data_IF_194063101772
#
_entry.id   IF_194063101772
#
_cell.length_a   1.000
_cell.length_b   1.000
_cell.length_c   1.000
_cell.angle_alpha   90.00
_cell.angle_beta   90.00
_cell.angle_gamma   90.00
#
_symmetry.space_group_name_H-M   'P 1'
#
loop_
_entity.id
_entity.type
_entity.pdbx_description
1 polymer ?
#
# COMPACT_ATOMS: atom_id res chain seq x y z
N UNK A 1 -22.10 -23.23 5.95
CA UNK A 1 -20.76 -23.37 6.27
C UNK A 1 -20.70 -22.21 6.96
N UNK A 2 -19.96 -22.72 8.70
CA UNK A 2 -19.48 -22.00 9.60
C UNK A 2 -18.23 -20.98 9.07
N UNK A 3 -18.26 -19.43 9.18
CA UNK A 3 -17.60 -18.63 9.45
C UNK A 3 -16.28 -18.95 10.53
N UNK A 4 -16.71 -19.64 11.64
CA UNK A 4 -15.46 -19.67 12.47
C UNK A 4 -15.00 -21.32 11.90
N UNK A 5 -15.12 -21.82 11.00
CA UNK A 5 -14.77 -23.09 10.97
C UNK A 5 -12.86 -22.91 9.98
N UNK A 6 -11.60 -23.83 10.39
CA UNK A 6 -10.52 -23.45 9.95
C UNK A 6 -10.16 -23.64 8.18
N UNK A 7 -9.82 -22.87 7.63
CA UNK A 7 -9.56 -22.40 6.13
C UNK A 7 -8.13 -22.70 6.22
N UNK A 8 -7.79 -23.89 4.86
CA UNK A 8 -6.29 -23.75 4.13
C UNK A 8 -6.59 -23.02 2.61
N UNK A 9 -5.91 -21.68 2.66
CA UNK A 9 -5.51 -20.98 1.46
C UNK A 9 -4.36 -20.99 0.98
N UNK A 10 -3.79 -22.33 -0.11
CA UNK A 10 -2.62 -22.22 -0.61
C UNK A 10 -2.19 -22.68 0.69
N UNK A 11 -0.74 -22.05 1.51
CA UNK A 11 0.39 -22.85 2.15
C UNK A 11 -0.15 -21.80 3.64
N UNK A 12 -1.18 -20.86 3.35
CA UNK A 12 -2.02 -20.65 4.64
C UNK A 12 -2.78 -20.98 5.41
N UNK A 13 -2.64 -21.67 6.91
CA UNK A 13 -3.34 -22.21 7.72
C UNK A 13 -4.77 -21.39 8.61
N UNK A 14 -5.78 -20.85 8.05
CA UNK A 14 -6.55 -19.45 8.41
C UNK A 14 -7.19 -20.36 9.82
N UNK A 15 -7.62 -19.65 11.10
CA UNK A 15 -7.79 -20.33 12.15
C UNK A 15 -9.36 -20.42 11.92
N UNK A 16 -10.28 -19.34 11.07
CA UNK A 16 -11.51 -19.35 10.49
C UNK A 16 -11.22 -18.54 9.41
N UNK A 17 -12.67 -18.19 8.76
CA UNK A 17 -12.94 -17.85 7.07
C UNK A 17 -12.91 -16.28 7.08
N UNK A 18 -12.95 -15.32 7.98
CA UNK A 18 -13.28 -14.10 8.58
C UNK A 18 -11.61 -13.71 7.99
N UNK A 19 -11.94 -12.26 7.19
CA UNK A 19 -10.69 -11.57 6.71
C UNK A 19 -11.14 -10.26 6.99
N UNK A 20 -9.94 -9.51 7.12
CA UNK A 20 -10.19 -8.46 8.05
C UNK A 20 -9.83 -7.29 6.14
N UNK A 21 -10.30 -6.74 6.20
CA UNK A 21 -10.07 -5.45 4.48
C UNK A 21 -9.35 -4.87 4.56
N UNK A 22 -8.71 -3.92 3.77
CA UNK A 22 -7.72 -3.54 4.13
C UNK A 22 -8.43 -1.80 3.93
N UNK A 23 -7.79 -1.28 5.06
CA UNK A 23 -8.21 0.14 5.68
C UNK A 23 -7.00 0.91 5.98
N UNK A 24 -6.57 2.10 4.77
CA UNK A 24 -5.76 3.10 5.33
C UNK A 24 -6.27 4.06 6.78
N UNK A 25 -5.35 3.54 7.70
CA UNK A 25 -5.43 4.73 8.92
C UNK A 25 -5.17 5.99 9.43
N UNK A 26 -3.91 6.09 8.32
CA UNK A 26 -3.32 7.20 8.11
C UNK A 26 -2.53 7.61 9.89
N UNK A 27 -2.00 6.81 10.39
CA UNK A 27 -1.39 6.27 11.87
C UNK A 27 0.21 6.27 11.97
N UNK A 28 0.87 6.16 10.21
CA UNK A 28 2.26 5.89 10.45
C UNK A 28 2.92 7.53 10.58
N UNK A 29 4.29 7.35 10.61
CA UNK A 29 4.55 8.98 10.24
C UNK A 29 4.68 9.38 8.78
N UNK A 30 5.48 10.64 8.98
CA UNK A 30 4.87 11.14 7.71
C UNK A 30 6.20 11.36 6.33
N UNK A 31 7.29 10.28 6.94
CA UNK A 31 8.10 9.65 6.57
C UNK A 31 7.63 8.21 6.20
N UNK A 32 6.58 7.67 6.48
CA UNK A 32 6.05 6.41 5.66
C UNK A 32 6.66 5.26 6.90
N UNK A 33 6.76 5.58 7.78
CA UNK A 33 7.58 5.01 9.19
C UNK A 33 6.03 3.97 9.87
N UNK A 34 5.89 3.06 9.85
CA UNK A 34 5.01 2.65 10.64
C UNK A 34 5.23 2.46 12.22
N UNK A 35 4.04 3.23 13.20
CA UNK A 35 4.62 3.13 14.53
C UNK A 35 3.69 2.29 15.42
N UNK A 36 4.21 2.52 16.58
CA UNK A 36 3.63 2.23 17.84
C UNK A 36 1.97 1.76 18.28
N UNK A 37 1.46 2.52 17.64
CA UNK A 37 -0.43 2.90 17.72
C UNK A 37 -0.70 1.13 16.64
N UNK A 38 -0.15 1.19 15.94
CA UNK A 38 -0.27 0.48 14.36
C UNK A 38 0.65 -1.04 15.03
N UNK A 39 1.17 -1.23 16.02
CA UNK A 39 1.19 -2.57 16.43
C UNK A 39 -0.37 -3.10 17.04
N UNK A 40 -0.69 -1.84 17.98
CA UNK A 40 -1.81 -2.42 18.80
C UNK A 40 -2.96 -2.32 18.20
N UNK A 41 -3.00 -1.94 16.98
CA UNK A 41 -4.46 -1.64 15.67
C UNK A 41 -4.55 -3.12 15.34
N UNK A 42 -2.86 -3.34 14.85
CA UNK A 42 -3.10 -4.83 14.22
C UNK A 42 -3.54 -6.34 14.92
N UNK A 43 -2.62 -6.04 16.24
CA UNK A 43 -2.49 -7.33 17.37
C UNK A 43 -4.10 -7.27 17.81
N UNK A 44 -5.29 -6.17 18.20
CA UNK A 44 -6.23 -6.38 18.98
C UNK A 44 -7.57 -7.16 17.56
N UNK A 45 -6.89 -7.48 16.46
CA UNK A 45 -7.62 -8.31 15.43
C UNK A 45 -6.78 -9.14 14.92
N UNK A 46 -6.15 -9.75 15.65
CA UNK A 46 -5.36 -11.00 14.81
C UNK A 46 -6.31 -12.41 15.57
N UNK A 47 -7.28 -12.35 15.97
CA UNK A 47 -8.05 -13.67 16.03
C UNK A 47 -8.75 -13.38 14.50
N UNK A 48 -9.19 -12.88 13.16
CA UNK A 48 -9.16 -12.92 12.15
C UNK A 48 -8.85 -13.74 11.21
N UNK A 49 -8.92 -14.71 10.59
CA UNK A 49 -8.33 -15.81 10.00
C UNK A 49 -7.24 -15.04 9.13
N UNK A 50 -7.57 -14.02 8.49
CA UNK A 50 -6.51 -13.48 7.95
C UNK A 50 -6.85 -11.55 8.02
N UNK A 51 -5.41 -11.36 8.08
CA UNK A 51 -5.71 -9.74 8.09
C UNK A 51 -5.17 -9.37 6.87
N UNK A 52 -5.81 -8.45 5.98
CA UNK A 52 -5.11 -7.38 4.91
C UNK A 52 -4.57 -6.27 5.20
N UNK A 53 -3.41 -5.74 4.96
CA UNK A 53 -2.65 -4.71 5.96
C UNK A 53 -3.67 -3.24 5.37
N UNK A 54 -3.34 -2.17 5.92
CA UNK A 54 -3.42 -0.89 5.24
C UNK A 54 -2.68 -0.77 3.76
N UNK A 55 -2.66 -0.41 2.72
CA UNK A 55 -1.70 -0.02 1.52
C UNK A 55 -0.93 0.97 1.97
N UNK A 56 -0.08 0.04 1.84
CA UNK A 56 1.76 -0.10 1.48
C UNK A 56 2.36 0.36 0.62
N UNK A 57 3.01 2.04 0.51
CA UNK A 57 3.46 2.30 -0.65
C UNK A 57 5.13 1.56 -0.79
N UNK A 58 5.10 0.96 -2.33
CA UNK A 58 6.80 0.40 -2.65
C UNK A 58 7.03 1.53 -2.91
N UNK A 59 7.36 2.33 -2.74
CA UNK A 59 8.47 3.94 -3.24
C UNK A 59 7.83 4.78 -2.42
N UNK A 60 8.50 6.22 -2.54
CA UNK A 60 8.44 7.25 -2.21
C UNK A 60 7.49 7.97 -3.06
N UNK A 61 7.45 7.78 -4.44
CA UNK A 61 6.79 8.10 -5.00
C UNK A 61 5.62 7.35 -5.23
N UNK A 62 4.86 6.25 -4.93
CA UNK A 62 3.91 5.33 -4.35
C UNK A 62 3.14 6.21 -3.62
N UNK A 63 3.49 7.22 -2.67
CA UNK A 63 2.82 7.51 -1.34
C UNK A 63 1.81 8.56 -1.90
N UNK A 64 1.21 9.30 -1.34
CA UNK A 64 0.07 10.33 -1.59
C UNK A 64 -1.04 10.60 -0.60
N UNK A 65 -1.90 9.62 0.28
CA UNK A 65 -2.39 9.99 1.60
C UNK A 65 -1.53 10.25 2.69
N UNK A 66 -2.00 11.22 3.54
CA UNK A 66 -0.93 11.20 4.81
C UNK A 66 -1.06 10.58 5.47
N UNK A 67 0.23 10.46 5.98
CA UNK A 67 0.75 9.36 6.95
C UNK A 67 0.37 8.11 7.03
N UNK A 68 0.63 7.49 5.86
CA UNK A 68 0.27 6.29 5.32
C UNK A 68 1.84 5.39 4.91
N UNK A 69 2.01 4.55 5.34
CA UNK A 69 2.95 3.63 5.86
C UNK A 69 3.86 3.50 4.31
N UNK A 70 5.01 2.96 4.06
CA UNK A 70 5.92 2.31 2.75
C UNK A 70 6.76 0.93 3.44
N UNK A 71 7.45 0.62 3.00
CA UNK A 71 8.29 -0.81 2.61
C UNK A 71 9.29 -0.84 1.79
N UNK A 72 9.80 0.49 1.52
CA UNK A 72 11.27 0.49 0.73
C UNK A 72 12.23 0.86 1.24
N UNK A 73 12.47 1.05 2.81
CA UNK A 73 13.64 0.78 3.09
C UNK A 73 14.04 -0.26 4.68
N UNK A 74 15.05 0.27 4.96
CA UNK A 74 15.28 -0.82 6.46
C UNK A 74 14.44 -0.45 7.54
N UNK A 75 14.35 0.99 7.91
CA UNK A 75 13.75 1.28 8.94
C UNK A 75 12.07 0.68 8.81
N UNK A 76 11.50 0.94 7.76
CA UNK A 76 10.15 0.27 7.77
C UNK A 76 9.89 -0.87 7.62
N UNK A 77 10.84 -1.57 7.08
CA UNK A 77 10.96 -3.03 7.24
C UNK A 77 10.74 -3.45 8.50
N UNK A 78 11.90 -2.74 9.58
CA UNK A 78 12.32 -3.13 10.49
C UNK A 78 10.45 -2.93 11.53
N UNK A 79 9.97 -1.65 11.86
CA UNK A 79 8.50 -1.23 11.85
C UNK A 79 7.77 -1.94 11.75
N UNK A 80 7.93 -2.63 10.29
CA UNK A 80 6.50 -3.37 9.82
C UNK A 80 6.77 -4.89 11.00
N UNK A 81 8.52 -5.58 10.55
CA UNK A 81 8.29 -6.85 11.67
C UNK A 81 7.79 -6.47 13.20
N UNK A 82 7.96 -5.69 13.78
CA UNK A 82 7.29 -5.58 14.83
C UNK A 82 6.00 -5.75 15.14
N UNK A 83 5.15 -4.97 14.03
CA UNK A 83 3.02 -5.63 14.11
C UNK A 83 3.23 -6.78 13.49
N UNK A 84 3.96 -7.50 12.60
CA UNK A 84 3.73 -8.58 12.50
C UNK A 84 4.06 -9.77 13.68
N UNK A 85 5.29 -9.64 14.37
CA UNK A 85 5.74 -10.21 15.29
C UNK A 85 4.22 -9.82 16.36
N UNK A 86 4.07 -9.10 16.18
CA UNK A 86 2.64 -8.89 17.62
C UNK A 86 1.34 -9.49 17.27
N UNK A 87 1.38 -9.81 15.70
CA UNK A 87 -0.11 -10.50 15.04
C UNK A 87 0.39 -11.95 15.16
N UNK A 88 1.64 -12.60 15.05
CA UNK A 88 1.76 -13.50 15.10
C UNK A 88 1.89 -14.32 16.75
N UNK A 89 2.68 -13.45 17.85
CA UNK A 89 1.83 -14.17 18.67
C UNK A 89 1.15 -14.35 19.42
N UNK A 90 -0.40 -13.79 18.47
CA UNK A 90 -1.77 -14.18 18.77
C UNK A 90 -2.33 -15.32 17.99
N UNK A 91 -1.14 -15.75 17.17
CA UNK A 91 -1.66 -16.35 16.40
C UNK A 91 -2.48 -16.19 14.75
N UNK A 92 -2.55 -15.14 14.36
CA UNK A 92 -2.85 -14.51 13.43
C UNK A 92 -2.13 -14.56 12.26
N UNK A 93 -3.09 -14.26 10.86
CA UNK A 93 -1.87 -14.19 9.54
C UNK A 93 -1.95 -13.19 8.86
N UNK A 94 -0.73 -12.41 8.19
CA UNK A 94 -1.50 -10.92 8.06
C UNK A 94 -0.75 -11.11 6.17
N UNK A 95 -1.18 -10.60 5.70
CA UNK A 95 -0.27 -10.44 4.59
C UNK A 95 -0.35 -8.48 3.81
N UNK A 96 0.31 -8.23 2.93
CA UNK A 96 0.76 -6.75 2.82
C UNK A 96 -0.11 -6.66 1.80
N UNK A 97 -0.62 -5.41 1.73
CA UNK A 97 -1.36 -4.89 0.56
C UNK A 97 -0.67 -3.94 -0.29
N UNK A 98 0.17 -4.55 -1.16
CA UNK A 98 1.05 -3.10 -1.72
C UNK A 98 0.42 -2.41 -2.74
N UNK A 99 0.61 -0.88 -2.67
CA UNK A 99 -0.42 0.19 -3.27
C UNK A 99 0.26 1.24 -3.65
N UNK A 100 0.10 1.22 -5.02
CA UNK A 100 1.16 3.13 -5.71
C UNK A 100 -0.19 3.64 -5.69
N UNK A 101 0.10 4.80 -5.87
CA UNK A 101 -1.51 5.86 -5.75
C UNK A 101 -1.55 6.13 -7.06
N UNK A 102 -0.10 6.37 -7.85
CA UNK A 102 -0.26 7.17 -9.27
C UNK A 102 -0.62 8.43 -8.95
N UNK A 103 -1.68 8.82 -9.78
CA UNK A 103 -2.22 10.49 -9.70
C UNK A 103 -3.04 10.69 -8.71
N UNK A 104 -3.69 9.63 -7.86
CA UNK A 104 -3.95 10.06 -6.38
C UNK A 104 -3.21 10.49 -5.75
N UNK A 105 -2.92 11.71 -5.88
CA UNK A 105 -1.80 12.27 -4.73
C UNK A 105 -1.82 13.79 -4.88
N UNK A 106 -0.99 14.18 -3.41
CA UNK A 106 -0.35 15.61 -3.07
C UNK A 106 0.73 15.65 -2.92
N UNK A 107 1.63 16.39 -2.89
CA UNK A 107 2.93 17.05 -2.90
C UNK A 107 2.92 16.70 -1.38
N UNK A 108 1.84 17.77 -0.61
CA UNK A 108 2.57 17.73 0.78
C UNK A 108 2.01 16.49 1.67
N UNK A 109 1.56 15.44 0.90
CA UNK A 109 1.33 14.10 1.65
C UNK A 109 2.94 13.02 1.51
N UNK A 110 3.69 13.67 0.63
CA UNK A 110 5.14 12.88 0.36
C UNK A 110 6.14 13.44 0.72
N UNK A 111 7.22 12.58 0.64
CA UNK A 111 9.21 12.56 1.30
C UNK A 111 9.05 13.77 0.00
N UNK A 112 9.82 14.64 0.36
CA UNK A 112 10.55 16.09 -0.56
C UNK A 112 11.23 14.97 -1.29
N UNK A 113 11.16 15.42 -2.91
CA UNK A 113 11.63 15.33 -3.93
C UNK A 113 11.28 13.97 -4.67
N UNK A 114 9.77 12.97 -3.77
CA UNK A 114 8.64 12.41 -4.57
C UNK A 114 8.51 13.26 -5.74
N UNK A 115 7.81 12.51 -6.72
CA UNK A 115 7.12 12.52 -7.85
C UNK A 115 6.28 12.15 -7.70
N UNK A 116 4.47 12.83 -8.22
CA UNK A 116 3.26 12.39 -8.89
C UNK A 116 3.70 11.84 -10.00
N UNK A 117 3.53 10.50 -9.92
CA UNK A 117 3.21 9.55 -11.68
C UNK A 117 2.26 8.99 -12.01
N UNK A 118 1.94 8.77 -13.41
CA UNK A 118 0.60 8.11 -14.09
C UNK A 118 1.15 7.94 -15.43
N UNK A 119 0.32 7.30 -15.99
CA UNK A 119 0.25 6.37 -17.24
C UNK A 119 0.57 7.86 -18.36
N UNK A 120 -0.44 8.75 -17.70
CA UNK A 120 -0.72 9.63 -18.57
C UNK A 120 -0.65 11.30 -17.90
N UNK A 121 -0.16 12.13 -18.35
CA UNK A 121 -0.66 13.61 -17.27
C UNK A 121 -1.83 14.07 -17.33
N UNK A 122 -2.77 13.37 -16.81
CA UNK A 122 -3.78 13.49 -16.61
C UNK A 122 -4.18 13.89 -15.03
N UNK A 123 -4.83 14.85 -14.67
CA UNK A 123 -4.72 15.26 -13.27
C UNK A 123 -6.28 14.15 -13.11
N UNK A 124 -6.23 13.75 -11.70
CA UNK A 124 -7.58 12.84 -11.29
C UNK A 124 -8.60 14.38 -10.83
N UNK A 125 -9.83 13.70 -10.47
CA UNK A 125 -10.91 14.96 -10.30
C UNK A 125 -11.53 14.33 -8.77
N UNK A 126 -11.58 15.67 -7.84
CA UNK A 126 -11.53 15.78 -6.62
C UNK A 126 -10.17 15.93 -5.59
N UNK A 127 -10.60 15.98 -4.45
CA UNK A 127 -9.72 16.95 -3.51
C UNK A 127 -8.91 15.69 -2.65
N UNK A 128 -7.88 15.60 -1.92
CA UNK A 128 -7.08 15.25 -0.55
C UNK A 128 -7.03 15.48 0.25
N UNK A 129 -6.94 15.41 1.74
CA UNK A 129 -6.45 15.68 2.90
C UNK A 129 -5.50 15.69 2.92
N UNK A 130 -4.57 17.21 3.36
CA UNK A 130 -3.55 17.23 3.64
C UNK A 130 -3.23 17.49 5.19
N UNK A 131 -1.96 17.37 5.68
CA UNK A 131 -1.70 17.79 7.27
C UNK A 131 -1.57 19.38 7.33
N UNK A 132 -1.08 19.69 6.35
CA UNK A 132 -0.29 20.98 6.13
C UNK A 132 -1.67 21.45 6.07
N UNK A 133 -2.35 21.72 4.99
CA UNK A 133 -3.06 22.88 4.26
C UNK A 133 -5.09 22.35 4.25
N UNK A 134 -5.15 21.64 4.64
CA UNK A 134 -6.62 20.76 4.67
C UNK A 134 -6.48 19.61 3.67
N UNK A 135 -8.29 20.29 3.09
CA UNK A 135 -8.43 20.04 1.61
C UNK A 135 -7.97 20.48 0.69
N UNK A 136 -7.07 19.80 -0.80
CA UNK A 136 -6.77 20.30 -1.58
C UNK A 136 -6.63 19.58 -2.76
N UNK A 137 -6.89 20.20 -3.97
CA UNK A 137 -6.86 19.32 -5.23
C UNK A 137 -5.91 18.57 -5.62
N UNK A 138 -5.85 17.30 -6.00
CA UNK A 138 -5.08 16.63 -6.62
C UNK A 138 -4.38 16.87 -7.27
N UNK A 139 -2.77 17.11 -7.38
CA UNK A 139 -2.11 17.26 -8.48
C UNK A 139 -1.85 16.75 -9.68
N UNK A 140 -1.38 17.91 -10.27
CA UNK A 140 -0.89 17.38 -12.31
C UNK A 140 -0.04 16.16 -12.09
N UNK A 141 -0.21 14.78 -12.11
CA UNK A 141 0.70 13.93 -12.14
C UNK A 141 1.45 13.94 -13.59
N UNK A 142 2.78 13.80 -13.60
CA UNK A 142 3.98 13.35 -14.62
C UNK A 142 3.64 11.92 -14.94
N UNK A 143 3.90 12.23 -16.87
CA UNK A 143 3.86 10.79 -17.59
C UNK A 143 5.09 10.17 -17.17
N UNK A 144 4.69 9.01 -16.83
CA UNK A 144 5.96 7.78 -16.70
C UNK A 144 7.09 7.56 -18.22
N UNK A 145 7.78 8.47 -18.53
CA UNK A 145 9.11 7.82 -19.46
C UNK A 145 8.99 6.28 -19.78
N UNK A 146 8.74 5.76 -20.88
CA UNK A 146 8.90 4.40 -21.35
C UNK A 146 9.67 3.53 -20.56
N UNK A 147 11.14 4.43 -20.76
CA UNK A 147 12.59 3.64 -19.86
C UNK A 147 11.97 3.98 -18.24
N UNK A 148 11.19 4.01 -17.83
CA UNK A 148 11.28 4.33 -16.23
C UNK A 148 9.93 3.40 -15.94
N UNK A 149 9.12 2.77 -16.39
CA UNK A 149 8.28 2.10 -16.13
C UNK A 149 8.53 0.80 -16.20
N UNK A 150 9.53 0.32 -16.62
CA UNK A 150 10.50 -1.05 -15.35
C UNK A 150 10.90 -0.48 -14.13
N UNK A 151 11.49 0.16 -14.01
CA UNK A 151 12.14 0.98 -12.21
C UNK A 151 10.49 0.72 -11.87
N UNK A 152 9.80 1.11 -11.70
CA UNK A 152 8.38 1.09 -11.18
C UNK A 152 7.78 -0.35 -10.75
N UNK A 153 8.19 -0.93 -12.18
CA UNK A 153 7.67 -2.89 -11.28
C UNK A 153 8.85 -3.27 -10.64
N UNK A 154 9.92 -3.16 -10.79
CA UNK A 154 11.18 -3.26 -10.33
C UNK A 154 10.92 -2.77 -8.67
N UNK A 155 10.01 -1.56 -8.63
CA UNK A 155 9.96 -1.00 -6.90
C UNK A 155 8.56 -1.97 -6.42
N UNK A 156 7.77 -2.79 -7.13
CA UNK A 156 6.60 -3.78 -6.47
C UNK A 156 7.23 -4.47 -6.24
N UNK A 157 8.20 -5.26 -6.96
CA UNK A 157 8.80 -6.65 -6.68
C UNK A 157 9.98 -6.53 -5.28
N UNK A 158 10.70 -5.11 -5.22
CA UNK A 158 11.11 -4.94 -4.24
C UNK A 158 10.30 -4.54 -2.86
N UNK A 159 9.31 -4.31 -3.11
CA UNK A 159 8.54 -4.25 -1.68
C UNK A 159 7.50 -5.39 -1.58
N UNK A 160 7.65 -6.64 -2.32
CA UNK A 160 7.07 -7.69 -2.04
C UNK A 160 8.09 -8.38 -1.35
N UNK A 161 9.46 -8.29 -1.62
CA UNK A 161 10.59 -9.27 -0.72
C UNK A 161 11.06 -8.61 0.18
N UNK A 162 10.48 -6.79 0.35
CA UNK A 162 10.71 -6.37 1.57
C UNK A 162 9.69 -6.60 2.71
N UNK A 163 8.59 -7.51 1.93
CA UNK A 163 7.44 -7.79 3.15
C UNK A 163 7.53 -9.12 3.29
N UNK A 164 8.45 -10.10 2.49
CA UNK A 164 8.66 -11.03 3.53
C UNK A 164 9.71 -11.30 4.31
N UNK A 165 10.73 -10.22 4.10
CA UNK A 165 12.01 -9.88 4.86
C UNK A 165 10.94 -9.39 6.52
N UNK A 166 9.92 -8.85 6.40
CA UNK A 166 9.52 -7.95 7.44
C UNK A 166 8.45 -9.06 8.23
N UNK A 167 8.25 -10.33 7.58
CA UNK A 167 7.58 -11.29 8.47
C UNK A 167 6.02 -11.81 7.49
N UNK A 168 5.12 -10.83 6.66
CA UNK A 168 4.01 -11.02 6.24
C UNK A 168 4.29 -12.25 5.57
N UNK A 169 2.97 -12.71 5.71
CA UNK A 169 2.52 -14.32 5.26
C UNK A 169 2.79 -14.54 3.73
N UNK A 170 2.16 -13.19 2.89
CA UNK A 170 2.43 -13.23 1.89
C UNK A 170 1.95 -11.46 1.45
N UNK A 171 1.24 -11.40 -0.08
CA UNK A 171 1.59 -9.87 -0.87
C UNK A 171 0.07 -10.00 -1.26
N UNK A 172 -0.49 -8.88 -1.27
CA UNK A 172 -1.71 -8.26 -2.48
C UNK A 172 -1.36 -7.39 -3.03
N UNK A 173 -1.55 -7.36 -4.26
CA UNK A 173 -1.35 -6.35 -5.09
C UNK A 173 -2.92 -5.49 -5.34
N UNK A 174 -2.43 -3.92 -4.86
CA UNK A 174 -3.85 -3.31 -4.92
C UNK A 174 -4.12 -2.62 -6.74
N UNK A 175 -4.50 -3.25 -7.45
CA UNK A 175 -4.85 -2.97 -8.83
C UNK A 175 -6.43 -2.50 -9.13
N UNK A 176 -6.79 -2.11 -8.11
CA UNK A 176 -8.31 -1.40 -8.12
C UNK A 176 -8.43 0.13 -7.49
N UNK A 177 -9.39 0.58 -7.88
CA UNK A 177 -9.72 1.81 -7.05
C UNK A 177 -9.31 3.20 -7.66
N UNK A 178 -8.62 3.07 -8.66
CA UNK A 178 -7.80 3.83 -9.56
C UNK A 178 -6.50 4.10 -8.90
N UNK A 179 -5.67 3.48 -8.86
CA UNK A 179 -4.51 3.51 -8.13
C UNK A 179 -3.70 3.23 -9.60
N UNK A 180 -2.24 2.73 -9.43
CA UNK A 180 -1.58 3.11 -10.59
C UNK A 180 -1.73 2.10 -11.69
N UNK A 181 -1.55 0.75 -11.15
CA UNK A 181 -2.20 -0.44 -12.01
C UNK A 181 -3.63 -0.25 -12.84
N UNK A 182 -4.49 -0.08 -11.87
CA UNK A 182 -5.70 0.54 -12.69
C UNK A 182 -5.83 1.54 -13.48
N UNK A 183 -5.17 2.55 -13.37
CA UNK A 183 -4.32 3.85 -14.52
C UNK A 183 -4.07 3.55 -15.37
N UNK A 184 -2.82 2.26 -16.06
CA UNK A 184 -2.45 2.03 -16.78
C UNK A 184 -3.57 0.85 -17.43
N UNK A 185 -4.46 -0.22 -16.99
CA UNK A 185 -5.51 -0.58 -17.44
C UNK A 185 -6.51 0.11 -18.37
N UNK A 186 -7.04 0.99 -17.85
CA UNK A 186 -8.37 2.28 -18.11
C UNK A 186 -8.32 2.99 -19.18
N UNK A 187 -8.64 3.07 -20.78
CA UNK A 187 -8.47 4.03 -21.54
C UNK A 187 -8.91 5.42 -21.12
N UNK A 188 -9.60 5.96 -19.88
CA UNK A 188 -9.67 6.95 -19.61
C UNK A 188 -8.65 7.65 -18.99
N UNK A 189 -7.66 7.05 -18.62
CA UNK A 189 -6.28 7.03 -17.54
C UNK A 189 -5.02 7.01 -18.21
N UNK A 190 -5.11 5.89 -19.17
CA UNK A 190 -3.66 5.96 -20.05
C UNK A 190 -4.40 6.01 -21.57
N UNK A 191 -3.48 7.01 -22.15
CA UNK A 191 -3.48 7.85 -23.47
C UNK A 191 -2.01 7.50 -24.14
N UNK A 192 -1.48 6.58 -23.46
CA UNK A 192 -0.18 6.05 -24.53
C UNK A 192 -0.30 5.57 -25.72
N UNK A 193 0.61 5.52 -26.48
CA UNK A 193 0.10 5.13 -27.55
C UNK A 193 1.69 4.25 -27.43
N UNK A 194 2.17 3.94 -27.05
CA UNK A 194 3.55 2.64 -27.11
C UNK A 194 2.87 1.62 -26.41
N UNK A 195 3.96 0.58 -25.68
CA UNK A 195 3.73 -0.90 -26.21
C UNK A 195 3.11 -1.09 -24.24
N UNK A 196 2.65 0.02 -23.52
CA UNK A 196 1.85 0.00 -22.12
C UNK A 196 0.51 0.40 -22.56
#
# INVERSE_FOLDING_TARGET
>A
MDLFTPLTLGTLALRNRIVMAPMTRSRAGTDGLPTGIMVDYYRQRASAGLIISEGIAPSADGLGYCRTPGIYNQAQIDAWRSIIDAVHSEGGCMVAQIMHVGRVANALNKPAGSRTVAPSALRARGEMYTDQQGMLPFEQPLELPLEEIPRVIQEYRIATENSFAAGFDGVELHCTSGYLPAQFLCSGTNKRTDGY
#
